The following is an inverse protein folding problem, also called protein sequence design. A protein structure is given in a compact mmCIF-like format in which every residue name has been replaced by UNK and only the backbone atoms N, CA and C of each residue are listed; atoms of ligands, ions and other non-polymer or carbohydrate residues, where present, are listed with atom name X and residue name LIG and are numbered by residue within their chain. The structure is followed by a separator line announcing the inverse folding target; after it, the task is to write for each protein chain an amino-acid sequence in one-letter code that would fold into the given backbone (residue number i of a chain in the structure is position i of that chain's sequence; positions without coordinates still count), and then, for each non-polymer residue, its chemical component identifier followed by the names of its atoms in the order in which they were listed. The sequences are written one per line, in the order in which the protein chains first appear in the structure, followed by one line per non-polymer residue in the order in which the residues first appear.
data_IF_829540248582
#
_entry.id   IF_829540248582
#
_cell.length_a   1.000
_cell.length_b   1.000
_cell.length_c   1.000
_cell.angle_alpha   90.00
_cell.angle_beta   90.00
_cell.angle_gamma   90.00
#
_symmetry.space_group_name_H-M   'P 1'
#
loop_
_entity.id
_entity.type
_entity.pdbx_description
1 polymer ?
#
# COMPACT_ATOMS: atom_id res chain seq x y z
N UNK A 1 -41.96 -17.67 -58.53
CA UNK A 1 -40.67 -17.27 -58.23
C UNK A 1 -41.17 -16.82 -56.39
N UNK A 2 -40.32 -17.00 -55.33
CA UNK A 2 -40.38 -16.46 -53.82
C UNK A 2 -40.05 -14.66 -54.22
N UNK A 3 -40.80 -13.79 -53.25
CA UNK A 3 -40.36 -12.26 -53.06
C UNK A 3 -38.88 -12.78 -52.70
N UNK A 4 -38.36 -13.61 -51.58
CA UNK A 4 -37.40 -13.56 -51.17
C UNK A 4 -35.92 -13.90 -51.61
N UNK A 5 -36.14 -14.79 -52.84
CA UNK A 5 -35.65 -15.51 -54.57
C UNK A 5 -35.09 -13.94 -54.92
N UNK A 6 -35.92 -12.88 -55.51
CA UNK A 6 -35.87 -11.97 -56.04
C UNK A 6 -35.27 -11.00 -55.33
N UNK A 7 -35.08 -10.63 -53.82
CA UNK A 7 -34.68 -9.94 -52.90
C UNK A 7 -33.11 -10.20 -52.70
N UNK A 8 -32.98 -11.25 -52.97
CA UNK A 8 -31.62 -12.06 -52.76
C UNK A 8 -30.70 -11.27 -54.04
N UNK A 9 -31.88 -11.70 -55.27
CA UNK A 9 -30.72 -11.38 -56.77
C UNK A 9 -30.61 -9.61 -56.57
N UNK A 10 -31.72 -8.80 -56.11
CA UNK A 10 -31.44 -7.26 -56.21
C UNK A 10 -30.28 -7.17 -55.19
N UNK A 11 -30.14 -7.61 -53.72
CA UNK A 11 -28.73 -7.02 -53.32
C UNK A 11 -27.28 -7.70 -54.25
N UNK A 12 -27.80 -8.80 -54.76
CA UNK A 12 -26.11 -9.41 -55.33
C UNK A 12 -26.13 -8.66 -56.91
N UNK A 13 -26.96 -7.80 -57.36
CA UNK A 13 -26.80 -6.55 -58.63
C UNK A 13 -26.28 -5.49 -57.91
N UNK A 14 -26.76 -5.21 -57.12
CA UNK A 14 -26.03 -3.69 -56.24
C UNK A 14 -25.24 -4.03 -54.77
N UNK A 15 -24.62 -4.90 -54.92
CA UNK A 15 -23.52 -5.00 -53.88
C UNK A 15 -22.65 -4.14 -52.90
N UNK A 16 -22.62 -2.94 -53.88
CA UNK A 16 -21.22 -1.79 -53.78
C UNK A 16 -22.42 -0.92 -52.58
N UNK A 17 -23.37 -0.63 -53.06
CA UNK A 17 -24.18 0.66 -52.39
C UNK A 17 -24.85 -0.43 -50.87
N UNK A 18 -24.98 -1.96 -51.46
CA UNK A 18 -25.52 -2.80 -50.42
C UNK A 18 -24.38 -2.63 -49.23
N UNK A 19 -23.21 -3.00 -49.37
CA UNK A 19 -22.37 -2.92 -48.66
C UNK A 19 -21.87 -1.27 -47.80
N UNK A 20 -21.96 -0.55 -48.45
CA UNK A 20 -21.66 0.62 -47.87
C UNK A 20 -22.96 1.08 -46.81
N UNK A 21 -24.69 1.13 -47.03
CA UNK A 21 -25.43 0.96 -45.98
C UNK A 21 -25.18 0.08 -45.06
N UNK A 22 -25.14 -1.78 -45.60
CA UNK A 22 -24.45 -2.61 -44.42
C UNK A 22 -23.81 -1.84 -43.38
N UNK A 23 -22.38 -1.75 -43.75
CA UNK A 23 -21.19 -0.82 -43.07
C UNK A 23 -21.65 0.21 -42.30
N UNK A 24 -22.77 1.04 -42.75
CA UNK A 24 -23.28 1.94 -42.07
C UNK A 24 -24.23 1.93 -40.95
N UNK A 25 -24.66 1.07 -41.18
CA UNK A 25 -26.06 0.38 -40.20
C UNK A 25 -25.19 -0.28 -39.03
N UNK A 26 -23.77 -1.21 -39.54
CA UNK A 26 -23.42 -2.21 -38.30
C UNK A 26 -22.42 -1.01 -37.65
N UNK A 27 -21.90 -0.09 -38.15
CA UNK A 27 -21.07 0.67 -37.33
C UNK A 27 -21.97 1.62 -36.47
N UNK A 28 -23.08 2.28 -36.58
CA UNK A 28 -24.28 3.02 -35.88
C UNK A 28 -24.27 1.86 -34.60
N UNK A 29 -25.24 0.61 -34.99
CA UNK A 29 -25.09 -0.42 -34.21
C UNK A 29 -24.30 -0.96 -32.80
N UNK A 30 -22.43 -0.97 -33.37
CA UNK A 30 -21.74 -0.78 -32.72
C UNK A 30 -21.21 -0.23 -31.87
N UNK A 31 -20.96 1.12 -32.33
CA UNK A 31 -20.94 1.89 -31.40
C UNK A 31 -22.36 2.44 -30.50
N UNK A 32 -23.30 1.81 -30.85
CA UNK A 32 -24.26 2.53 -29.56
C UNK A 32 -24.17 0.96 -28.63
N UNK A 33 -23.79 0.01 -29.26
CA UNK A 33 -23.71 -1.22 -27.93
C UNK A 33 -22.43 -1.14 -27.30
N UNK A 34 -21.23 -0.54 -27.85
CA UNK A 34 -19.90 -1.11 -27.32
C UNK A 34 -20.51 0.69 -26.27
N UNK A 35 -20.73 1.17 -26.22
CA UNK A 35 -21.25 2.64 -25.28
C UNK A 35 -21.57 2.23 -24.20
N UNK A 36 -22.92 1.40 -24.52
CA UNK A 36 -23.81 0.86 -23.75
C UNK A 36 -23.06 -0.72 -22.68
N UNK A 37 -21.92 -1.45 -23.24
CA UNK A 37 -21.45 -2.23 -22.83
C UNK A 37 -20.49 -1.74 -21.95
N UNK A 38 -19.71 -0.50 -22.63
CA UNK A 38 -18.29 -0.02 -21.44
C UNK A 38 -18.74 0.84 -20.30
N UNK A 39 -19.62 1.24 -20.91
CA UNK A 39 -20.92 2.10 -19.79
C UNK A 39 -21.14 0.79 -18.11
N UNK A 40 -21.64 -0.97 -18.87
CA UNK A 40 -22.14 -1.86 -17.81
C UNK A 40 -20.98 -2.10 -17.28
N UNK A 41 -19.77 -2.42 -17.89
CA UNK A 41 -18.98 -2.94 -18.00
C UNK A 41 -17.90 -2.49 -16.27
N UNK A 42 -17.60 -1.00 -16.71
CA UNK A 42 -17.17 -0.14 -15.72
C UNK A 42 -18.26 0.06 -14.73
N UNK A 43 -19.01 0.47 -14.67
CA UNK A 43 -20.29 0.74 -13.21
C UNK A 43 -19.96 -0.63 -12.56
N UNK A 44 -20.24 -2.10 -12.80
CA UNK A 44 -19.55 -3.48 -13.04
C UNK A 44 -18.54 -3.63 -12.02
N UNK A 45 -17.52 -3.12 -12.29
CA UNK A 45 -16.08 -2.98 -12.01
C UNK A 45 -15.80 -2.28 -10.42
N UNK A 46 -16.59 -1.19 -11.18
CA UNK A 46 -17.22 -0.06 -8.91
C UNK A 46 -17.78 -1.35 -8.22
N UNK A 47 -18.57 -1.90 -8.74
CA UNK A 47 -19.44 -2.19 -7.48
C UNK A 47 -18.35 -3.93 -6.90
N UNK A 48 -17.65 -4.45 -7.69
CA UNK A 48 -17.17 -5.59 -7.68
C UNK A 48 -15.91 -5.00 -6.71
N UNK A 49 -15.72 -4.01 -6.36
CA UNK A 49 -14.76 -3.35 -5.28
C UNK A 49 -14.74 -3.86 -4.17
N UNK A 50 -15.72 -3.39 -3.59
CA UNK A 50 -15.88 -3.85 -1.95
C UNK A 50 -17.43 -4.14 -1.53
N UNK A 51 -17.35 -5.14 -1.04
CA UNK A 51 -18.69 -5.65 -0.52
C UNK A 51 -18.94 -6.21 1.15
N UNK A 52 -19.99 -6.18 1.68
CA UNK A 52 -20.47 -6.47 2.80
C UNK A 52 -19.96 -4.96 3.88
N UNK A 53 -19.67 -3.94 2.91
CA UNK A 53 -19.73 -2.79 4.03
C UNK A 53 -20.26 -1.61 3.90
N UNK A 54 -21.60 -1.82 4.89
CA UNK A 54 -22.58 -0.61 5.60
C UNK A 54 -21.98 0.88 5.63
N UNK A 55 -20.67 1.00 6.31
CA UNK A 55 -20.41 2.76 5.93
C UNK A 55 -18.83 2.52 5.79
N UNK A 56 -18.65 4.06 5.29
CA UNK A 56 -17.21 4.64 4.89
C UNK A 56 -17.26 6.30 6.05
N UNK A 57 -16.50 6.19 7.07
CA UNK A 57 -16.18 7.10 7.60
C UNK A 57 -15.24 7.72 7.55
N UNK A 58 -14.79 9.17 7.16
CA UNK A 58 -13.91 9.73 6.94
C UNK A 58 -13.52 11.11 8.04
N UNK A 59 -12.37 11.78 7.60
CA UNK A 59 -12.84 13.13 7.79
C UNK A 59 -13.40 14.54 6.95
N UNK A 60 -13.95 15.64 7.01
CA UNK A 60 -14.86 16.28 6.49
C UNK A 60 -14.26 16.69 4.70
N UNK A 61 -14.73 15.90 4.27
CA UNK A 61 -14.66 15.86 2.78
C UNK A 61 -15.97 15.50 1.87
N UNK A 62 -15.54 15.45 0.45
CA UNK A 62 -16.71 15.19 -0.26
C UNK A 62 -16.88 13.72 -0.42
N UNK A 63 -18.12 12.90 -0.62
CA UNK A 63 -18.51 11.44 -0.64
C UNK A 63 -18.00 11.06 -1.46
N UNK A 64 -17.52 11.46 -2.63
CA UNK A 64 -16.79 10.54 -3.86
C UNK A 64 -15.22 10.90 -3.77
N UNK A 65 -14.82 11.96 -3.26
CA UNK A 65 -13.50 11.59 -2.76
C UNK A 65 -13.26 10.45 -1.43
N UNK A 66 -14.31 10.89 -0.77
CA UNK A 66 -13.80 9.31 0.41
C UNK A 66 -14.12 8.60 -0.52
N UNK A 67 -15.15 8.03 -1.14
CA UNK A 67 -15.30 6.89 -1.36
C UNK A 67 -13.84 6.75 -2.69
N UNK A 68 -13.53 6.91 -3.16
CA UNK A 68 -12.30 7.19 -4.53
C UNK A 68 -10.81 6.60 -3.83
N UNK A 69 -10.64 7.66 -2.35
CA UNK A 69 -9.82 7.67 -1.58
C UNK A 69 -9.59 6.07 -0.57
N UNK A 70 -10.88 6.03 0.24
CA UNK A 70 -10.60 4.43 0.71
C UNK A 70 -11.05 3.54 0.15
N UNK A 71 -11.65 2.98 -1.19
CA UNK A 71 -11.63 1.98 -1.78
C UNK A 71 -10.93 1.59 -3.28
N UNK A 72 -10.54 2.94 -4.26
CA UNK A 72 -9.83 2.85 -5.40
C UNK A 72 -8.75 4.06 -5.21
N UNK A 73 -8.08 3.75 -3.47
CA UNK A 73 -6.44 4.49 -3.25
C UNK A 73 -6.32 5.39 -4.45
N UNK A 74 -7.29 6.21 -4.96
CA UNK A 74 -7.18 7.67 -5.41
C UNK A 74 -7.30 8.76 -4.97
N UNK A 75 -6.48 9.64 -4.99
CA UNK A 75 -6.34 10.70 -4.74
C UNK A 75 -5.24 10.92 -2.99
N UNK A 76 -5.52 11.92 -2.77
CA UNK A 76 -4.98 12.31 -1.37
C UNK A 76 -5.75 12.97 -0.29
N UNK A 77 -5.62 12.42 1.26
CA UNK A 77 -6.51 13.59 2.20
C UNK A 77 -5.85 14.59 2.90
N UNK A 78 -6.86 15.99 2.24
CA UNK A 78 -6.15 17.06 2.56
C UNK A 78 -6.97 17.17 3.85
N UNK A 79 -7.19 16.52 5.06
CA UNK A 79 -7.03 16.39 6.21
C UNK A 79 -6.81 14.62 6.68
N UNK A 80 -6.56 14.56 7.74
CA UNK A 80 -6.36 13.04 8.18
C UNK A 80 -6.89 12.92 9.49
N UNK A 81 -7.68 11.48 9.96
CA UNK A 81 -8.33 11.42 11.21
C UNK A 81 -7.68 10.57 11.74
N UNK A 82 -7.40 11.09 12.82
CA UNK A 82 -6.83 11.15 13.96
C UNK A 82 -6.90 9.51 14.65
N UNK A 83 -6.06 8.77 14.53
CA UNK A 83 -6.49 7.17 15.11
C UNK A 83 -6.95 7.20 16.42
N UNK A 84 -7.38 8.08 17.92
CA UNK A 84 -8.08 7.73 18.61
C UNK A 84 -9.75 7.90 18.38
N UNK A 85 -9.80 8.42 16.90
CA UNK A 85 -11.27 8.40 16.22
C UNK A 85 -11.42 7.08 15.98
N UNK A 86 -10.55 6.20 15.06
CA UNK A 86 -10.97 5.39 14.97
C UNK A 86 -11.27 4.16 16.63
N UNK A 87 -10.58 4.30 17.31
CA UNK A 87 -10.51 3.79 18.43
C UNK A 87 -11.90 3.71 19.19
N UNK A 88 -12.56 5.12 19.26
CA UNK A 88 -13.83 5.18 19.49
C UNK A 88 -14.51 4.91 18.68
N UNK A 89 -14.63 4.75 17.66
CA UNK A 89 -15.94 4.27 16.57
C UNK A 89 -15.99 2.79 16.80
N UNK A 90 -14.64 2.12 16.93
CA UNK A 90 -14.43 0.68 17.21
C UNK A 90 -14.75 -0.02 18.60
N UNK A 91 -14.54 0.90 19.78
CA UNK A 91 -15.66 0.69 21.06
C UNK A 91 -16.72 0.80 21.06
N UNK A 92 -17.45 0.89 20.00
CA UNK A 92 -18.70 0.76 19.91
C UNK A 92 -19.56 -0.20 19.83
N UNK A 93 -20.50 -0.26 20.87
CA UNK A 93 -21.22 -1.99 20.60
C UNK A 93 -21.56 -2.35 18.89
N UNK A 94 -22.17 -1.05 18.69
CA UNK A 94 -23.18 -0.79 16.96
C UNK A 94 -22.09 -1.62 16.26
N UNK A 95 -20.91 -1.60 16.27
CA UNK A 95 -19.63 -1.56 15.12
C UNK A 95 -19.14 -3.28 15.07
N UNK A 96 -19.13 -3.81 14.33
CA UNK A 96 -19.21 -5.46 14.51
C UNK A 96 -17.50 -5.82 14.12
N UNK A 97 -17.25 -4.92 13.21
CA UNK A 97 -15.36 -4.74 12.90
C UNK A 97 -15.48 -3.60 11.95
N UNK A 98 -14.17 -3.25 11.96
CA UNK A 98 -13.71 -1.90 11.59
C UNK A 98 -12.39 -1.71 10.81
N UNK A 99 -12.10 -1.54 9.67
CA UNK A 99 -10.77 -1.68 9.07
C UNK A 99 -10.18 0.05 8.92
N UNK A 100 -9.23 0.03 9.62
CA UNK A 100 -8.48 1.99 9.21
C UNK A 100 -7.89 1.82 7.84
N UNK A 101 -7.58 2.90 7.58
CA UNK A 101 -6.99 2.80 5.83
C UNK A 101 -6.40 4.41 5.66
N UNK A 102 -5.11 3.95 5.82
CA UNK A 102 -4.03 5.58 5.57
C UNK A 102 -3.70 5.21 4.31
N UNK A 103 -3.23 6.72 3.16
CA UNK A 103 -3.09 6.25 1.96
C UNK A 103 -1.66 7.45 2.14
N UNK A 104 -0.65 7.18 1.25
CA UNK A 104 0.02 8.87 1.18
C UNK A 104 1.82 8.51 0.75
N UNK A 105 2.21 7.11 0.74
CA UNK A 105 3.05 6.64 0.04
C UNK A 105 3.02 5.90 -0.89
N UNK A 106 3.98 5.54 -1.79
CA UNK A 106 4.59 4.91 -3.10
C UNK A 106 5.47 4.42 -3.36
N UNK A 107 5.52 3.42 -4.01
CA UNK A 107 6.49 2.51 -4.59
C UNK A 107 6.48 2.32 -6.09
N UNK A 108 7.48 2.79 -6.89
CA UNK A 108 7.21 2.46 -8.18
C UNK A 108 6.37 2.29 -9.37
N UNK A 109 5.33 3.67 -8.04
CA UNK A 109 3.83 3.99 -8.90
C UNK A 109 2.75 3.58 -8.42
N UNK A 110 3.13 2.63 -7.45
CA UNK A 110 2.22 1.80 -6.80
C UNK A 110 1.64 2.36 -5.39
N UNK A 111 0.34 2.32 -4.88
CA UNK A 111 -0.15 3.17 -3.86
C UNK A 111 0.49 2.28 -2.37
N UNK A 112 1.03 2.77 -1.79
CA UNK A 112 1.19 2.09 -0.08
C UNK A 112 -0.38 2.56 0.52
N UNK A 113 -1.54 1.23 1.18
CA UNK A 113 -2.20 1.14 1.96
C UNK A 113 -1.82 1.00 3.54
N UNK A 114 -1.84 1.61 4.22
CA UNK A 114 -1.86 1.26 5.54
C UNK A 114 -2.93 0.98 6.63
N UNK A 115 -2.62 -0.56 6.66
CA UNK A 115 -4.39 -0.38 7.92
C UNK A 115 -3.43 -1.82 8.89
N UNK A 116 -4.75 -2.59 9.49
CA UNK A 116 -4.40 -3.30 10.36
C UNK A 116 -4.69 -4.81 10.08
N UNK A 117 -4.64 -5.77 10.61
CA UNK A 117 -5.04 -7.16 10.55
C UNK A 117 -6.60 -7.50 9.95
N UNK A 118 -7.30 -6.17 10.93
CA UNK A 118 -8.51 -6.31 10.28
C UNK A 118 -8.71 -6.11 8.65
N UNK A 119 -8.14 -5.80 7.95
CA UNK A 119 -8.22 -5.80 6.46
C UNK A 119 -8.41 -6.94 6.21
N UNK A 120 -7.31 -8.31 6.09
CA UNK A 120 -7.83 -9.50 5.68
C UNK A 120 -8.40 -10.09 6.52
N UNK A 121 -9.42 -10.38 7.87
CA UNK A 121 -10.12 -10.42 8.63
C UNK A 121 -11.63 -10.62 7.36
N UNK A 122 -11.27 -9.59 7.49
CA UNK A 122 -12.78 -8.56 6.95
C UNK A 122 -13.02 -8.29 5.71
N UNK A 123 -12.22 -7.54 5.21
CA UNK A 123 -12.37 -7.06 3.74
C UNK A 123 -13.04 -8.17 3.21
N UNK A 124 -13.88 -7.71 2.11
CA UNK A 124 -14.75 -8.43 1.21
C UNK A 124 -14.83 -7.49 -0.17
N UNK A 125 -14.63 -8.01 -1.51
CA UNK A 125 -14.88 -8.10 -2.92
C UNK A 125 -15.51 -9.01 -3.61
N UNK A 126 -16.53 -8.53 -4.35
CA UNK A 126 -17.07 -9.03 -5.23
C UNK A 126 -18.31 -9.43 -4.95
N UNK A 127 -18.58 -10.56 -4.66
CA UNK A 127 -20.05 -11.04 -4.22
C UNK A 127 -19.24 -12.20 -2.70
N UNK A 128 -18.88 -11.02 -1.85
CA UNK A 128 -18.51 -11.27 -0.29
C UNK A 128 -17.24 -12.57 -0.35
N UNK A 129 -16.30 -12.24 -1.59
CA UNK A 129 -15.19 -13.18 -1.70
C UNK A 129 -14.33 -11.94 -0.57
N UNK A 130 -13.45 -13.38 -0.02
CA UNK A 130 -12.25 -12.62 1.00
C UNK A 130 -11.00 -12.62 0.12
N UNK A 131 -10.45 -11.77 0.16
CA UNK A 131 -8.29 -11.83 0.27
C UNK A 131 -8.00 -12.92 1.07
N UNK A 132 -7.04 -13.62 -0.15
CA UNK A 132 -6.29 -14.46 0.17
C UNK A 132 -5.06 -14.50 -0.17
N UNK A 133 -4.27 -15.40 0.16
CA UNK A 133 -2.78 -15.43 -0.41
C UNK A 133 -2.49 -16.37 -1.06
N UNK A 134 -2.04 -16.15 -1.92
CA UNK A 134 -0.98 -16.74 -2.83
C UNK A 134 0.54 -17.52 -2.09
N UNK A 135 0.85 -16.73 -1.80
CA UNK A 135 1.94 -17.12 -1.03
C UNK A 135 2.28 -16.37 0.29
N UNK A 136 2.97 -17.07 1.29
CA UNK A 136 3.01 -16.09 2.86
C UNK A 136 2.13 -15.90 3.33
N UNK A 137 1.88 -15.37 4.07
CA UNK A 137 1.05 -14.99 4.97
C UNK A 137 1.30 -13.00 5.57
N UNK A 138 0.30 -12.57 6.02
CA UNK A 138 -0.19 -11.66 7.23
C UNK A 138 1.22 -10.77 7.44
N UNK A 139 1.54 -9.67 8.15
CA UNK A 139 2.46 -8.76 9.15
C UNK A 139 2.55 -10.10 9.78
N UNK A 140 4.09 -9.89 10.33
CA UNK A 140 4.87 -10.67 11.37
C UNK A 140 5.93 -9.74 12.02
N UNK A 141 6.62 -8.97 11.60
CA UNK A 141 6.74 -7.61 11.79
C UNK A 141 6.51 -6.34 11.77
N UNK A 142 6.73 -5.01 11.78
CA UNK A 142 6.48 -3.78 11.76
C UNK A 142 6.32 -3.38 10.18
N UNK A 143 7.63 -4.02 9.64
CA UNK A 143 8.38 -3.38 8.56
C UNK A 143 8.08 -4.69 7.41
N UNK A 144 6.84 -5.69 7.52
CA UNK A 144 6.34 -6.53 6.88
C UNK A 144 5.26 -5.34 6.26
N UNK A 145 5.14 -6.17 4.34
CA UNK A 145 4.72 -5.19 3.46
C UNK A 145 3.73 -6.55 2.52
N UNK A 146 2.45 -6.91 2.14
CA UNK A 146 1.70 -7.43 1.38
C UNK A 146 1.89 -7.07 -0.03
N UNK A 147 1.97 -7.56 -0.66
CA UNK A 147 1.61 -7.25 -2.05
C UNK A 147 1.12 -8.06 -2.45
N UNK A 148 -0.08 -6.99 -3.63
CA UNK A 148 -0.97 -7.22 -4.77
C UNK A 148 -0.78 -8.17 -5.39
N UNK A 149 -1.45 -8.81 -6.18
CA UNK A 149 -0.52 -9.71 -6.98
C UNK A 149 -0.51 -9.05 -8.60
N UNK A 150 -0.77 -8.00 -8.91
CA UNK A 150 -0.41 -7.11 -10.49
C UNK A 150 0.83 -6.26 -9.54
N UNK A 151 1.20 -5.87 -8.25
CA UNK A 151 2.24 -5.20 -7.96
C UNK A 151 3.53 -6.34 -8.13
N UNK A 152 3.17 -8.03 -7.31
CA UNK A 152 3.85 -9.18 -7.45
C UNK A 152 4.75 -9.04 -8.90
N UNK A 153 3.88 -9.64 -9.73
CA UNK A 153 4.10 -10.03 -10.81
C UNK A 153 4.73 -8.84 -12.20
N UNK A 154 4.59 -7.65 -12.24
CA UNK A 154 4.96 -6.41 -12.69
C UNK A 154 6.57 -6.24 -12.28
N UNK A 155 6.55 -6.14 -10.97
CA UNK A 155 8.10 -5.75 -10.45
C UNK A 155 8.95 -7.03 -9.98
N UNK A 156 8.24 -8.26 -10.48
CA UNK A 156 8.86 -9.74 -10.41
C UNK A 156 9.39 -9.74 -9.08
N UNK A 157 8.29 -9.23 -7.82
CA UNK A 157 8.80 -9.71 -6.51
C UNK A 157 8.17 -11.02 -6.09
N UNK A 158 9.19 -11.25 -5.06
CA UNK A 158 8.63 -12.46 -4.35
C UNK A 158 8.69 -12.31 -2.81
N UNK A 159 8.16 -13.37 -1.83
CA UNK A 159 8.22 -13.14 -0.47
C UNK A 159 9.64 -13.02 -0.10
N UNK A 160 10.34 -13.18 1.02
CA UNK A 160 11.61 -12.21 1.37
C UNK A 160 11.79 -11.27 0.64
N UNK A 161 11.87 -10.48 -0.10
CA UNK A 161 12.77 -9.03 -0.93
C UNK A 161 12.48 -8.18 -0.24
N UNK A 162 13.45 -7.18 -0.33
CA UNK A 162 13.10 -6.18 0.12
C UNK A 162 12.77 -4.74 -0.69
N UNK A 163 12.21 -3.93 -0.11
CA UNK A 163 11.02 -2.87 -0.74
C UNK A 163 11.38 -1.40 0.07
N UNK A 164 12.11 -1.03 -0.45
CA UNK A 164 11.80 1.15 -0.07
C UNK A 164 10.70 1.88 -0.94
N UNK A 165 10.02 2.22 0.61
CA UNK A 165 9.03 3.33 0.29
C UNK A 165 9.44 4.36 0.31
N UNK A 166 8.65 5.53 -1.17
CA UNK A 166 8.62 6.74 -1.30
C UNK A 166 7.74 7.50 -1.25
N UNK A 167 7.92 8.75 -0.34
CA UNK A 167 7.07 9.67 0.18
C UNK A 167 6.66 10.07 -1.12
N UNK A 168 5.09 10.04 -1.16
CA UNK A 168 3.70 10.83 -2.04
C UNK A 168 3.48 9.90 -3.28
N UNK A 169 2.98 10.89 -3.81
CA UNK A 169 2.35 9.91 -5.42
C UNK A 169 3.61 10.02 -6.65
N UNK A 170 4.55 10.70 -6.48
CA UNK A 170 5.69 10.84 -7.31
C UNK A 170 7.19 9.68 -7.42
N UNK A 171 6.66 9.33 -8.77
CA UNK A 171 7.81 8.35 -9.32
C UNK A 171 9.29 8.41 -9.24
N UNK A 172 9.33 10.17 -8.66
CA UNK A 172 10.83 10.69 -8.38
C UNK A 172 10.72 11.09 -6.89
N UNK A 173 10.75 10.33 -5.82
CA UNK A 173 11.12 10.50 -4.46
C UNK A 173 12.19 11.50 -4.40
N UNK A 174 11.52 12.44 -3.61
CA UNK A 174 12.84 13.34 -3.27
C UNK A 174 13.22 13.18 -1.78
N UNK A 175 13.07 12.07 -1.12
CA UNK A 175 13.39 11.47 0.30
C UNK A 175 13.33 10.24 0.09
N UNK A 176 14.64 9.33 0.00
CA UNK A 176 14.16 7.55 -0.36
C UNK A 176 14.20 7.35 1.37
N UNK A 177 13.91 6.41 1.83
CA UNK A 177 13.71 6.26 3.20
C UNK A 177 14.69 4.48 3.31
N UNK A 178 15.91 5.18 2.44
CA UNK A 178 16.92 3.58 2.16
C UNK A 178 17.12 3.19 3.41
N UNK A 179 16.91 3.90 4.52
CA UNK A 179 17.59 3.15 5.90
C UNK A 179 16.16 1.84 6.33
N UNK A 180 14.98 1.85 6.00
CA UNK A 180 14.27 0.88 6.57
C UNK A 180 13.57 0.18 5.53
N UNK A 181 13.97 -0.94 4.81
CA UNK A 181 13.28 -1.48 3.78
C UNK A 181 12.13 -2.67 4.37
N UNK A 182 11.51 -2.43 3.66
CA UNK A 182 9.94 -3.41 4.20
C UNK A 182 10.35 -4.55 3.46
N UNK A 183 10.13 -6.00 3.97
CA UNK A 183 10.28 -7.28 3.65
C UNK A 183 9.07 -7.67 3.40
N UNK A 184 8.86 -8.13 1.85
CA UNK A 184 8.06 -8.64 1.40
C UNK A 184 7.60 -10.20 2.57
N UNK A 185 6.21 -10.01 3.07
CA UNK A 185 6.01 -11.23 3.77
C UNK A 185 4.78 -12.15 3.33
N UNK A 186 4.21 -11.38 2.18
CA UNK A 186 3.14 -12.03 1.64
C UNK A 186 1.84 -11.33 0.54
N UNK A 187 2.22 -12.53 -0.49
CA UNK A 187 1.99 -11.80 -2.19
C UNK A 187 0.07 -12.40 -1.87
N UNK A 188 -0.61 -11.45 -2.26
CA UNK A 188 -2.48 -11.95 -2.77
C UNK A 188 -2.31 -12.58 -3.44
N UNK A 189 -3.48 -13.31 -4.10
CA UNK A 189 -4.20 -13.92 -4.67
C UNK A 189 -5.15 -12.82 -5.66
N UNK A 190 -4.75 -12.77 -7.14
CA UNK A 190 -5.49 -12.21 -7.58
C UNK A 190 -7.14 -11.54 -7.65
N UNK A 191 -7.31 -10.45 -7.10
CA UNK A 191 -8.70 -10.03 -7.08
C UNK A 191 -9.48 -9.02 -8.17
N UNK A 192 -8.88 -9.02 -9.22
CA UNK A 192 -8.99 -7.80 -9.37
C UNK A 192 -9.75 -7.04 -9.73
N UNK A 193 -9.24 -6.17 -8.35
CA UNK A 193 -9.76 -4.93 -7.95
C UNK A 193 -8.20 -4.00 -7.75
N UNK A 194 -8.88 -2.92 -7.50
CA UNK A 194 -7.55 -1.61 -7.10
C UNK A 194 -6.78 -2.32 -6.02
N UNK A 195 -6.56 -3.40 -5.16
CA UNK A 195 -6.22 -3.88 -4.39
C UNK A 195 -4.89 -4.95 -4.58
N UNK A 196 -5.56 -5.29 -6.13
CA UNK A 196 -3.87 -5.75 -7.17
C UNK A 196 -2.91 -5.38 -7.08
N UNK A 197 -2.87 -3.84 -7.21
CA UNK A 197 -1.99 -2.68 -7.73
C UNK A 197 -1.97 -1.98 -5.89
N UNK A 198 -2.00 -2.70 -4.99
CA UNK A 198 -1.51 -1.95 -4.18
C UNK A 198 -0.38 -2.57 -3.31
N UNK A 199 0.29 -2.03 -2.30
CA UNK A 199 1.42 -2.75 -0.76
C UNK A 199 0.52 -2.28 0.10
N UNK A 200 0.64 -3.21 1.02
CA UNK A 200 -0.15 -2.99 2.36
C UNK A 200 0.92 -3.28 3.43
N UNK A 201 1.20 -2.13 4.22
CA UNK A 201 1.20 -1.98 5.30
C UNK A 201 1.00 -1.57 6.35
N UNK A 202 1.54 -2.36 8.28
CA UNK A 202 0.98 -1.73 8.88
C UNK A 202 1.16 -0.28 9.21
N UNK A 203 -0.11 0.45 9.81
CA UNK A 203 -0.06 1.91 10.48
C UNK A 203 0.97 2.35 11.34
N UNK A 204 1.39 0.83 12.21
CA UNK A 204 2.34 1.70 13.00
C UNK A 204 3.75 1.85 11.74
N UNK A 205 4.21 1.20 10.93
CA UNK A 205 5.28 0.78 9.93
C UNK A 205 5.23 2.07 9.56
N UNK A 206 4.30 3.03 8.95
CA UNK A 206 3.67 4.02 8.14
C UNK A 206 4.27 4.99 9.42
N UNK A 207 3.68 5.10 10.39
CA UNK A 207 3.70 6.43 11.73
C UNK A 207 5.34 6.41 11.90
N UNK A 208 6.00 4.98 12.02
CA UNK A 208 7.51 4.84 11.88
C UNK A 208 8.40 5.52 10.82
N UNK A 209 8.23 5.73 9.65
CA UNK A 209 9.05 6.03 8.56
C UNK A 209 8.93 7.44 8.78
N UNK A 210 7.51 8.05 9.48
CA UNK A 210 7.12 9.53 9.20
C UNK A 210 7.69 10.39 10.67
N UNK A 211 8.28 9.66 11.85
CA UNK A 211 8.41 10.29 13.12
C UNK A 211 9.88 11.02 12.64
N UNK A 212 10.18 12.32 12.38
CA UNK A 212 11.28 13.01 12.35
C UNK A 212 11.93 13.58 13.58
N UNK A 213 11.25 12.48 14.90
CA UNK A 213 11.93 12.91 16.07
C UNK A 213 13.05 12.09 16.15
N UNK A 214 14.33 12.55 17.21
CA UNK A 214 15.45 12.39 17.08
C UNK A 214 16.02 11.03 18.13
N UNK A 215 14.72 10.74 18.84
CA UNK A 215 15.39 10.15 19.93
C UNK A 215 14.03 9.00 20.12
N UNK A 216 13.35 8.98 18.94
CA UNK A 216 12.25 7.36 18.79
C UNK A 216 13.00 6.52 18.09
N UNK A 217 13.99 5.81 18.12
CA UNK A 217 14.19 4.65 17.33
C UNK A 217 14.60 3.47 18.35
N UNK A 218 13.21 2.63 18.76
CA UNK A 218 13.48 1.03 19.18
C UNK A 218 14.03 0.29 17.96
N UNK A 219 15.35 -0.27 18.18
CA UNK A 219 16.04 -1.14 17.37
C UNK A 219 16.44 -1.04 16.17
N UNK A 220 17.18 0.41 15.34
CA UNK A 220 18.11 0.61 14.68
C UNK A 220 19.23 -1.18 14.85
N UNK A 221 19.02 -2.22 13.57
CA UNK A 221 19.99 -2.78 13.22
C UNK A 221 21.01 -2.46 13.11
N UNK A 222 22.41 -2.07 14.48
CA UNK A 222 23.37 -1.64 14.03
C UNK A 222 24.19 -2.50 13.37
N UNK A 223 24.56 -1.90 11.59
CA UNK A 223 25.29 -2.89 10.91
C UNK A 223 26.88 -2.45 11.71
N UNK A 224 27.89 -3.78 12.09
CA UNK A 224 28.88 -3.45 12.39
C UNK A 224 29.85 -3.18 11.27
N UNK A 225 30.70 -1.52 11.11
CA UNK A 225 31.41 -1.49 9.88
C UNK A 225 32.29 -1.89 10.33
N UNK A 226 32.88 -2.81 9.76
CA UNK A 226 34.36 -3.44 9.76
C UNK A 226 35.27 -2.05 9.55
N UNK A 227 36.03 -1.80 10.34
CA UNK A 227 37.07 -0.46 9.81
C UNK A 227 38.24 -1.39 9.30
N UNK A 228 38.63 -1.36 7.89
CA UNK A 228 39.93 -1.56 7.68
C UNK A 228 40.32 -0.20 7.39
N UNK A 229 41.48 -0.34 8.18
CA UNK A 229 42.64 1.26 8.42
C UNK A 229 43.10 0.51 7.10
N UNK A 230 43.36 1.44 6.37
CA UNK A 230 44.54 1.93 5.54
C UNK A 230 45.29 3.31 5.51
N UNK A 231 46.82 2.94 5.60
CA UNK A 231 47.58 4.24 6.47
C UNK A 231 47.85 5.10 4.83
N UNK A 232 47.83 5.84 4.80
CA UNK A 232 48.50 7.06 4.00
C UNK A 232 48.45 8.62 4.64
N UNK A 233 49.64 8.58 5.08
CA UNK A 233 49.85 9.86 5.54
C UNK A 233 50.69 10.74 4.03
N UNK A 234 50.47 11.80 4.32
CA UNK A 234 51.69 13.04 3.95
C UNK A 234 50.96 14.45 4.06
N UNK A 235 52.13 14.73 5.39
CA UNK A 235 52.14 16.81 5.41
C UNK A 235 51.33 17.56 4.80
N UNK A 236 50.49 18.73 5.44
CA UNK A 236 51.38 20.07 6.15
C UNK A 236 50.84 20.71 7.11
N UNK A 237 51.01 22.14 7.16
CA UNK A 237 51.45 22.41 8.70
C UNK A 237 50.26 23.54 9.39
N UNK A 238 50.55 23.38 10.80
CA UNK A 238 50.21 24.87 11.63
C UNK A 238 48.91 24.74 12.60
N UNK A 239 48.63 24.71 13.80
CA UNK A 239 49.22 25.58 14.79
C UNK A 239 48.90 24.88 15.91
N UNK A 240 49.30 25.70 16.96
CA UNK A 240 49.11 25.59 18.45
C UNK A 240 48.15 25.49 18.82
N UNK A 241 47.74 24.81 19.93
CA UNK A 241 48.05 24.96 21.22
C UNK A 241 47.61 23.87 22.35
N UNK A 242 48.14 24.01 23.47
CA UNK A 242 48.64 22.97 24.26
C UNK A 242 47.24 22.65 25.06
N UNK A 243 46.70 21.24 25.60
CA UNK A 243 46.04 20.90 26.88
C UNK A 243 46.53 19.47 27.31
N UNK A 244 47.39 19.15 27.99
CA UNK A 244 47.48 17.74 29.05
C UNK A 244 45.80 17.80 29.80
N UNK A 245 46.12 16.34 29.66
CA UNK A 245 45.31 15.33 30.82
C UNK A 245 45.66 14.23 30.66
N UNK A 246 45.95 13.67 31.75
CA UNK A 246 45.95 12.44 31.76
C UNK A 246 44.77 11.07 32.17
N UNK A 247 45.35 10.41 32.06
CA UNK A 247 44.50 8.59 32.59
C UNK A 247 42.63 8.77 32.62
N UNK A 248 42.21 7.92 31.90
CA UNK A 248 42.01 6.35 32.65
C UNK A 248 41.25 4.95 31.88
N UNK A 249 41.66 3.92 31.74
CA UNK A 249 41.17 3.00 31.67
C UNK A 249 39.84 2.15 32.03
N UNK A 250 38.96 1.63 30.99
CA UNK A 250 37.93 0.83 32.35
C UNK A 250 37.51 0.44 31.43
N UNK A 251 38.48 -1.22 30.88
CA UNK A 251 37.04 -2.36 30.13
C UNK A 251 36.45 -2.90 31.19
N UNK A 252 34.72 -2.88 30.76
CA UNK A 252 34.07 -4.12 31.88
C UNK A 252 33.12 -4.38 30.72
N UNK A 253 33.42 -6.04 31.01
CA UNK A 253 33.08 -6.79 29.90
C UNK A 253 31.73 -7.42 30.80
N UNK A 254 30.24 -7.01 30.48
CA UNK A 254 28.80 -7.77 31.22
C UNK A 254 28.49 -8.47 29.95
N UNK A 255 27.77 -9.76 30.29
CA UNK A 255 27.27 -10.74 30.00
C UNK A 255 25.94 -10.55 29.34
N UNK A 256 25.50 -11.15 28.16
CA UNK A 256 23.96 -11.51 27.61
C UNK A 256 23.28 -12.60 28.86
N UNK A 257 22.03 -12.25 28.88
CA UNK A 257 21.28 -13.10 29.60
C UNK A 257 20.30 -12.59 29.99
N UNK A 258 18.77 -12.87 28.83
CA UNK A 258 17.49 -13.08 29.27
C UNK A 258 16.15 -12.37 28.33
N UNK A 259 15.55 -12.62 27.47
CA UNK A 259 14.30 -12.23 26.89
C UNK A 259 13.07 -12.71 27.35
N UNK A 260 12.94 -12.42 28.58
CA UNK A 260 12.10 -13.07 29.15
C UNK A 260 11.30 -11.74 29.98
N UNK A 261 11.99 -10.56 30.44
CA UNK A 261 11.70 -9.22 30.95
C UNK A 261 10.93 -8.46 30.63
N UNK A 262 11.46 -8.65 29.01
CA UNK A 262 10.83 -7.16 28.06
C UNK A 262 9.58 -7.00 28.05
N UNK A 263 9.27 -8.45 28.14
CA UNK A 263 7.20 -8.34 28.06
C UNK A 263 7.04 -8.27 29.00
N UNK A 264 7.44 -8.02 30.17
CA UNK A 264 6.62 -7.97 31.54
C UNK A 264 6.85 -6.32 31.65
N UNK A 265 7.80 -5.72 31.19
CA UNK A 265 8.53 -4.27 31.45
C UNK A 265 7.77 -3.08 29.84
N UNK A 266 7.57 -4.23 29.63
CA UNK A 266 6.09 -3.80 27.52
C UNK A 266 5.20 -3.25 28.40
N UNK A 267 4.05 -3.90 29.35
CA UNK A 267 2.71 -4.30 29.69
C UNK A 267 2.61 -2.76 30.90
N UNK A 268 3.76 -2.81 31.82
CA UNK A 268 3.49 -1.66 32.95
C UNK A 268 3.74 0.23 31.88
N UNK A 269 4.99 -0.05 31.31
CA UNK A 269 4.60 1.05 30.39
C UNK A 269 3.54 1.92 29.53
N UNK A 270 2.38 1.04 29.09
CA UNK A 270 1.29 0.96 28.64
C UNK A 270 0.57 1.62 29.19
N UNK A 271 0.70 2.05 30.62
CA UNK A 271 -0.56 2.40 31.93
C UNK A 271 -0.31 3.93 32.17
N UNK A 272 1.28 4.48 32.03
CA UNK A 272 1.85 5.60 32.55
C UNK A 272 1.99 6.94 31.51
N UNK A 273 1.64 6.53 29.94
CA UNK A 273 1.76 7.58 29.38
C UNK A 273 0.13 7.61 28.53
N UNK A 274 -0.96 7.22 29.30
CA UNK A 274 -2.50 7.30 28.99
C UNK A 274 -2.94 8.21 30.15
N UNK A 275 -2.18 10.03 29.96
CA UNK A 275 -2.52 10.90 30.61
C UNK A 275 -1.78 12.02 30.30
N UNK A 276 -2.06 12.65 29.11
CA UNK A 276 -1.42 14.40 28.60
C UNK A 276 -2.24 14.38 27.14
#
# INVERSE_FOLDING_TARGET
MSIFTLALKSIQSRKATFLLTFISIALSVMLLLSVQIIKKEANSGFMQTISGTDLIIGPKSSQIELLLYSVFHIGTPNTLMEYKSYERIQSNKKVKWAIPISLGDSHKGYKVVSTNENFFKHYSFANGKKVEFTQGKVFEDMFHVVLGHEVAKKLNYKVGDNIVLSHGDAEVSFVHHDELPFKVSGILKPTHTPIDKTLIVTLHAMEAIHDDSPNHFMLRPIKKKSQQHDVHNEDEEHHDESHEKEHNEHEEHLDHENTQSSVKAFKENLSHKIAK
#
